data_IF_192044086516
#
_entry.id   IF_192044086516
#
_cell.length_a   1.000
_cell.length_b   1.000
_cell.length_c   1.000
_cell.angle_alpha   90.00
_cell.angle_beta   90.00
_cell.angle_gamma   90.00
#
_symmetry.space_group_name_H-M   'P 1'
#
loop_
_entity.id
_entity.type
_entity.pdbx_description
1 polymer ?
#
# COMPACT_ATOMS: atom_id res chain seq x y z
N UNK A 1 -8.31 18.66 -3.25
CA UNK A 1 -9.15 17.80 -2.12
C UNK A 1 -7.53 17.50 -0.86
N UNK A 2 -8.31 17.45 0.07
CA UNK A 2 -7.84 17.23 1.29
C UNK A 2 -7.45 15.60 0.94
N UNK A 3 -6.86 14.96 1.76
CA UNK A 3 -6.33 13.28 2.00
C UNK A 3 -7.89 12.59 2.79
N UNK A 4 -8.61 13.43 3.81
CA UNK A 4 -9.79 13.21 3.91
C UNK A 4 -11.15 13.05 2.87
N UNK A 5 -11.08 14.20 1.92
CA UNK A 5 -12.11 13.87 0.74
C UNK A 5 -11.56 13.36 0.22
N UNK A 6 -10.26 12.87 -0.41
CA UNK A 6 -10.32 11.25 -1.31
C UNK A 6 -10.52 9.89 -0.60
N UNK A 7 -10.44 10.17 0.80
CA UNK A 7 -10.50 8.93 1.52
C UNK A 7 -12.57 8.44 1.53
N UNK A 8 -13.67 9.54 1.38
CA UNK A 8 -15.18 9.35 1.54
C UNK A 8 -14.95 9.73 -0.06
N UNK A 9 -14.39 10.02 -0.99
CA UNK A 9 -14.99 9.87 -2.55
C UNK A 9 -14.58 9.04 -3.31
N UNK A 10 -13.20 8.45 -2.87
CA UNK A 10 -12.95 7.19 -3.75
C UNK A 10 -13.45 5.81 -3.81
N UNK A 11 -13.62 5.33 -4.50
CA UNK A 11 -14.78 4.22 -4.11
C UNK A 11 -13.64 3.16 -4.79
N UNK A 12 -13.13 2.25 -3.54
CA UNK A 12 -12.57 0.97 -4.57
C UNK A 12 -12.98 -0.11 -4.41
N UNK A 13 -12.14 -0.84 -5.60
CA UNK A 13 -13.02 -2.37 -5.73
C UNK A 13 -13.19 -3.32 -4.66
N UNK A 14 -13.99 -3.72 -4.73
CA UNK A 14 -14.37 -4.88 -3.50
C UNK A 14 -14.21 -6.23 -4.20
N UNK A 15 -13.29 -7.50 -3.38
CA UNK A 15 -12.92 -8.60 -4.04
C UNK A 15 -12.98 -9.52 -2.99
N UNK A 16 -13.51 -10.40 -3.49
CA UNK A 16 -13.19 -12.01 -2.82
C UNK A 16 -11.69 -12.50 -2.91
N UNK A 17 -11.22 -13.37 -2.07
CA UNK A 17 -10.42 -14.03 -2.66
C UNK A 17 -9.90 -14.84 -3.44
N UNK A 18 -10.83 -14.97 -4.54
CA UNK A 18 -10.35 -15.33 -6.05
C UNK A 18 -9.77 -14.44 -7.06
N UNK A 19 -9.95 -12.76 -6.47
CA UNK A 19 -10.06 -11.70 -7.32
C UNK A 19 -11.10 -11.50 -8.51
N UNK A 20 -12.23 -12.01 -7.69
CA UNK A 20 -13.74 -11.96 -8.23
C UNK A 20 -14.02 -10.24 -7.78
N UNK A 21 -14.92 -9.33 -8.46
CA UNK A 21 -15.24 -7.68 -7.84
C UNK A 21 -16.59 -8.48 -7.55
N UNK A 22 -16.67 -7.96 -5.98
CA UNK A 22 -17.85 -8.45 -5.67
C UNK A 22 -18.68 -7.17 -4.89
N UNK A 23 -18.32 -6.04 -5.12
CA UNK A 23 -18.90 -4.90 -5.06
C UNK A 23 -18.00 -3.23 -5.21
N UNK A 24 -18.59 -2.50 -4.52
CA UNK A 24 -17.36 -1.23 -4.05
C UNK A 24 -17.80 -0.48 -2.74
N UNK A 25 -16.34 0.05 -2.24
CA UNK A 25 -17.41 0.82 -0.97
C UNK A 25 -15.60 2.15 -0.75
N UNK A 26 -15.85 3.18 -0.09
CA UNK A 26 -15.12 4.06 -0.21
C UNK A 26 -14.19 3.50 0.50
N UNK A 27 -12.78 4.39 0.35
CA UNK A 27 -11.67 4.16 0.72
C UNK A 27 -11.15 4.23 2.17
N UNK A 28 -12.26 5.06 2.98
CA UNK A 28 -12.18 5.29 4.32
C UNK A 28 -12.55 3.23 4.88
N UNK A 29 -13.55 2.96 4.48
CA UNK A 29 -14.26 1.61 4.80
C UNK A 29 -13.65 0.81 4.19
N UNK A 30 -12.43 0.59 3.37
CA UNK A 30 -11.80 -0.27 3.01
C UNK A 30 -10.55 -0.49 3.63
N UNK A 31 -10.17 1.04 4.45
CA UNK A 31 -8.74 0.92 5.04
C UNK A 31 -8.94 0.76 6.65
N UNK A 32 -10.01 0.47 7.07
CA UNK A 32 -10.28 0.49 8.56
C UNK A 32 -10.23 -0.60 9.14
N UNK A 33 -9.51 -0.90 10.37
CA UNK A 33 -9.48 -2.24 10.81
C UNK A 33 -9.85 -2.40 12.42
N UNK A 34 -11.05 -3.14 12.86
CA UNK A 34 -11.68 -3.03 14.01
C UNK A 34 -11.68 -4.30 14.80
N UNK A 35 -12.31 -4.81 15.47
CA UNK A 35 -12.38 -6.22 15.98
C UNK A 35 -13.34 -7.00 15.17
N UNK A 36 -13.98 -6.18 14.58
CA UNK A 36 -15.38 -6.83 13.90
C UNK A 36 -14.26 -7.63 12.27
N UNK A 37 -13.73 -6.52 12.04
CA UNK A 37 -12.68 -6.64 10.75
C UNK A 37 -11.65 -6.48 10.87
N UNK A 38 -10.92 -6.95 11.27
CA UNK A 38 -9.63 -7.44 11.83
C UNK A 38 -8.25 -7.07 10.76
N UNK A 39 -8.55 -7.37 9.25
CA UNK A 39 -8.21 -7.05 8.13
C UNK A 39 -8.50 -6.21 7.26
N UNK A 40 -9.78 -5.06 7.58
CA UNK A 40 -10.40 -4.36 6.88
C UNK A 40 -11.67 -5.10 5.31
N UNK A 41 -11.60 -4.49 4.34
CA UNK A 41 -12.09 -5.16 3.36
C UNK A 41 -11.50 -5.51 1.92
N UNK A 42 -11.13 -6.25 1.47
CA UNK A 42 -10.54 -7.04 1.17
C UNK A 42 -10.55 -6.02 -0.58
N UNK A 43 -9.68 -5.31 -1.12
CA UNK A 43 -9.96 -4.35 -2.28
C UNK A 43 -8.64 -4.72 -3.41
N UNK A 44 -9.34 -4.27 -4.60
CA UNK A 44 -7.92 -4.55 -5.70
C UNK A 44 -7.13 -3.17 -5.24
N UNK A 45 -5.67 -2.83 -5.89
CA UNK A 45 -4.31 -2.35 -6.11
C UNK A 45 -4.00 -2.52 -7.09
N UNK A 46 -2.87 -1.95 -6.91
CA UNK A 46 -1.71 -2.02 -8.34
C UNK A 46 -0.28 -1.31 -7.49
N UNK A 47 0.78 -1.58 -7.98
CA UNK A 47 2.33 -1.28 -7.61
C UNK A 47 2.98 -0.95 -8.82
N UNK A 48 3.33 -0.21 -9.14
CA UNK A 48 4.00 0.14 -10.41
C UNK A 48 5.97 0.40 -9.99
N UNK A 49 6.41 -0.48 -10.64
CA UNK A 49 8.10 -0.18 -11.10
C UNK A 49 8.47 0.84 -12.49
N UNK A 50 8.72 1.91 -11.94
CA UNK A 50 9.21 2.36 -13.32
C UNK A 50 10.30 2.48 -13.34
N UNK A 51 11.17 2.14 -14.69
CA UNK A 51 12.03 1.92 -15.13
C UNK A 51 12.71 3.08 -16.05
N UNK A 52 14.11 3.60 -15.52
CA UNK A 52 14.63 4.73 -16.65
C UNK A 52 15.30 3.89 -17.71
N UNK A 53 15.47 4.23 -18.94
CA UNK A 53 16.62 3.94 -20.10
C UNK A 53 17.69 3.20 -19.32
N UNK A 54 18.19 3.25 -18.01
CA UNK A 54 19.71 3.29 -17.67
C UNK A 54 19.48 2.10 -16.82
N UNK A 55 17.75 1.52 -16.21
CA UNK A 55 17.29 0.40 -15.47
C UNK A 55 17.17 0.97 -14.42
N UNK A 56 17.41 1.76 -13.87
CA UNK A 56 17.41 2.52 -12.32
C UNK A 56 15.98 2.46 -12.15
N UNK A 57 15.82 1.88 -11.06
CA UNK A 57 13.56 2.08 -10.13
C UNK A 57 13.40 3.18 -9.82
N UNK A 58 12.85 4.13 -10.07
CA UNK A 58 12.16 5.19 -9.25
C UNK A 58 11.54 5.09 -8.47
N UNK A 59 11.82 5.14 -6.83
CA UNK A 59 11.05 5.38 -5.93
C UNK A 59 10.55 7.03 -5.49
N UNK A 60 9.69 6.56 -4.79
CA UNK A 60 9.33 7.73 -4.13
C UNK A 60 9.39 7.38 -2.25
N UNK A 61 9.05 8.61 -1.33
CA UNK A 61 9.01 8.32 -0.23
C UNK A 61 7.17 9.04 0.14
N UNK A 62 6.83 8.40 0.77
CA UNK A 62 5.31 9.37 1.08
C UNK A 62 5.49 10.15 1.57
N UNK A 63 4.47 11.29 1.48
CA UNK A 63 3.89 12.16 1.93
C UNK A 63 3.23 12.38 3.76
N UNK A 64 4.09 13.24 4.46
CA UNK A 64 4.06 12.84 6.41
C UNK A 64 2.22 13.02 6.28
N UNK A 65 1.54 13.67 5.23
CA UNK A 65 0.07 13.76 5.26
C UNK A 65 -0.95 12.60 5.07
N UNK A 66 -0.31 11.70 4.72
CA UNK A 66 -0.66 10.19 4.35
C UNK A 66 -1.35 9.83 5.32
N UNK A 67 -2.39 9.57 5.09
CA UNK A 67 -3.39 8.43 6.49
C UNK A 67 -2.90 7.18 6.81
N UNK A 68 -2.63 6.17 5.74
CA UNK A 68 -1.63 5.15 5.52
C UNK A 68 -0.25 5.45 5.29
N UNK A 69 0.32 4.95 6.37
CA UNK A 69 1.84 4.79 6.02
C UNK A 69 2.95 5.61 5.71
N UNK A 70 2.69 6.85 6.36
CA UNK A 70 3.25 8.13 5.96
C UNK A 70 4.80 8.07 5.79
N UNK A 71 5.68 9.16 5.45
CA UNK A 71 7.00 8.97 5.36
C UNK A 71 7.66 7.55 4.90
N UNK A 72 7.23 6.81 4.62
CA UNK A 72 7.43 5.61 4.41
C UNK A 72 8.26 5.31 2.94
N UNK A 73 9.45 4.78 2.33
CA UNK A 73 9.82 4.74 0.94
C UNK A 73 9.08 3.91 0.63
N UNK A 74 8.77 3.24 -0.64
CA UNK A 74 7.84 2.82 -1.37
C UNK A 74 8.57 2.66 -2.68
N UNK A 75 7.71 1.75 -4.00
CA UNK A 75 8.08 1.75 -5.42
C UNK A 75 7.60 3.07 -6.11
N UNK A 76 7.52 3.13 -7.55
CA UNK A 76 7.37 4.36 -7.74
C UNK A 76 6.02 4.99 -7.60
N UNK A 77 4.87 3.72 -7.90
CA UNK A 77 3.27 4.91 -7.17
C UNK A 77 3.20 2.91 -7.07
N UNK A 78 1.69 3.15 -5.94
CA UNK A 78 1.05 2.43 -5.27
C UNK A 78 -0.50 2.90 -4.81
N UNK A 79 -1.32 2.36 -5.58
CA UNK A 79 -2.92 2.85 -5.60
C UNK A 79 -3.68 2.02 -5.46
N UNK A 80 -5.16 2.08 -5.79
CA UNK A 80 -6.40 1.40 -6.59
C UNK A 80 -6.78 2.11 -7.22
N UNK A 81 -7.71 0.54 -8.45
CA UNK A 81 -8.05 1.14 -9.33
C UNK A 81 -9.44 1.83 -8.78
N UNK A 82 -10.28 2.77 -9.56
CA UNK A 82 -12.08 3.27 -8.56
C UNK A 82 -13.24 2.76 -9.28
N UNK A 83 -13.76 2.70 -8.97
CA UNK A 83 -15.34 2.37 -8.97
C UNK A 83 -15.95 4.14 -9.78
N UNK A 84 -16.72 3.87 -10.63
CA UNK A 84 -17.48 5.02 -11.48
C UNK A 84 -16.84 5.41 -12.28
N UNK A 85 -15.19 5.45 -12.88
CA UNK A 85 -14.30 6.26 -14.07
C UNK A 85 -14.82 5.90 -15.34
N UNK A 86 -14.67 6.60 -15.96
CA UNK A 86 -15.32 6.18 -17.71
C UNK A 86 -14.01 7.17 -18.78
N UNK A 87 -13.30 6.05 -19.12
CA UNK A 87 -13.07 4.74 -19.41
C UNK A 87 -12.99 3.74 -18.30
N UNK A 88 -13.61 2.96 -17.95
CA UNK A 88 -14.13 2.16 -16.35
C UNK A 88 -12.31 1.05 -16.09
N UNK A 89 -12.21 1.57 -14.86
CA UNK A 89 -10.93 0.99 -14.58
C UNK A 89 -11.20 -0.47 -13.65
N UNK A 90 -12.28 -0.92 -14.07
CA UNK A 90 -12.40 -2.19 -13.68
C UNK A 90 -11.80 -3.33 -14.79
N UNK A 91 -11.06 -3.95 -14.83
CA UNK A 91 -11.03 -5.06 -15.00
C UNK A 91 -11.86 -6.08 -15.05
N UNK A 92 -12.25 -6.56 -16.26
CA UNK A 92 -13.11 -8.29 -16.39
C UNK A 92 -12.03 -9.39 -15.75
N UNK A 93 -12.46 -10.36 -15.81
CA UNK A 93 -11.86 -11.92 -15.44
C UNK A 93 -11.40 -12.15 -16.50
N UNK A 94 -11.47 -12.16 -17.91
CA UNK A 94 -10.88 -12.19 -18.96
C UNK A 94 -9.67 -10.99 -18.91
N UNK A 95 -9.72 -9.78 -19.13
CA UNK A 95 -9.06 -8.88 -18.76
C UNK A 95 -7.43 -9.41 -17.87
N UNK A 96 -8.24 -10.02 -17.22
CA UNK A 96 -6.87 -10.65 -15.81
C UNK A 96 -6.09 -12.07 -16.63
N UNK A 97 -6.61 -12.86 -16.84
CA UNK A 97 -6.60 -13.77 -17.60
C UNK A 97 -5.78 -13.78 -18.78
N UNK A 98 -6.00 -12.67 -19.53
CA UNK A 98 -5.29 -12.31 -20.85
C UNK A 98 -3.97 -11.57 -20.48
N UNK A 99 -3.68 -10.71 -18.64
CA UNK A 99 -2.62 -9.95 -18.76
C UNK A 99 -2.86 -8.59 -18.91
N UNK A 100 -3.82 -8.17 -19.79
CA UNK A 100 -3.79 -7.02 -20.57
C UNK A 100 -4.50 -6.21 -19.29
N UNK A 101 -5.29 -6.20 -18.26
CA UNK A 101 -5.80 -5.44 -17.31
C UNK A 101 -5.96 -3.99 -17.24
N UNK A 102 -6.50 -3.53 -18.32
CA UNK A 102 -6.59 -2.36 -19.05
C UNK A 102 -7.19 -0.97 -18.28
N UNK A 103 -8.39 -1.69 -17.36
CA UNK A 103 -8.57 -0.88 -16.12
C UNK A 103 -7.53 -0.12 -14.95
N UNK A 104 -6.77 -1.29 -14.49
CA UNK A 104 -5.35 -0.95 -13.52
C UNK A 104 -4.42 -0.07 -14.49
N UNK A 105 -3.97 -0.05 -15.82
CA UNK A 105 -3.09 0.67 -16.27
C UNK A 105 -3.76 2.31 -16.12
N UNK A 106 -5.06 2.17 -16.62
CA UNK A 106 -5.70 3.52 -16.22
C UNK A 106 -5.76 3.66 -14.91
N UNK A 107 -5.52 3.30 -14.19
CA UNK A 107 -5.33 3.56 -12.76
C UNK A 107 -3.74 4.18 -12.15
N UNK A 108 -3.00 3.67 -13.08
CA UNK A 108 -1.45 3.37 -13.23
C UNK A 108 -1.21 5.35 -13.44
N UNK A 109 -1.85 5.34 -15.11
CA UNK A 109 -1.22 6.82 -15.47
C UNK A 109 -1.99 7.80 -14.81
N UNK A 110 -3.24 7.90 -14.25
CA UNK A 110 -4.01 8.87 -13.65
C UNK A 110 -3.23 8.86 -12.47
N UNK A 111 -2.88 7.70 -11.61
CA UNK A 111 -2.34 7.90 -10.29
C UNK A 111 -0.23 8.39 -10.91
N UNK A 112 0.19 7.94 -11.58
CA UNK A 112 1.28 8.40 -11.74
C UNK A 112 1.31 9.92 -12.39
N UNK A 113 0.46 10.61 -12.73
CA UNK A 113 0.12 11.73 -13.29
C UNK A 113 -0.16 12.67 -11.55
N UNK A 114 -0.95 11.94 -10.48
CA UNK A 114 -1.48 12.48 -9.79
C UNK A 114 -0.18 13.16 -8.42
N UNK A 115 0.39 11.48 -7.98
CA UNK A 115 1.06 11.70 -7.22
C UNK A 115 2.45 11.89 -7.46
N UNK A 116 3.65 11.88 -9.05
CA UNK A 116 4.44 12.19 -9.73
C UNK A 116 4.91 13.08 -10.40
N UNK A 117 3.56 13.18 -10.71
CA UNK A 117 3.11 14.56 -12.26
C UNK A 117 3.80 13.95 -13.21
N UNK A 118 3.79 13.06 -13.74
CA UNK A 118 4.33 12.07 -14.95
C UNK A 118 3.02 12.48 -15.62
N UNK A 119 3.56 13.07 -16.70
CA UNK A 119 2.16 13.17 -17.27
C UNK A 119 1.81 12.13 -18.92
N UNK A 120 0.63 11.31 -19.03
CA UNK A 120 0.17 10.52 -19.77
C UNK A 120 0.84 10.56 -20.94
N UNK A 121 1.36 11.63 -21.69
CA UNK A 121 2.07 11.78 -23.09
C UNK A 121 3.37 11.43 -22.80
N UNK A 122 4.09 11.02 -21.54
CA UNK A 122 5.43 10.22 -21.60
C UNK A 122 5.69 8.87 -21.40
N UNK A 123 4.11 8.58 -21.39
CA UNK A 123 4.02 7.14 -21.07
C UNK A 123 3.00 6.31 -22.20
N UNK A 124 3.65 5.23 -22.50
CA UNK A 124 2.94 4.49 -23.27
C UNK A 124 2.07 3.17 -23.07
N UNK A 125 0.99 3.16 -22.80
CA UNK A 125 -0.08 2.29 -22.65
C UNK A 125 0.44 0.93 -22.17
N UNK A 126 0.35 0.77 -24.01
CA UNK A 126 0.99 -1.03 -24.11
C UNK A 126 2.54 -1.48 -23.62
N UNK A 127 3.16 -0.49 -23.11
CA UNK A 127 4.18 -0.57 -22.49
C UNK A 127 4.46 -1.24 -20.86
N UNK A 128 2.85 -0.96 -19.79
CA UNK A 128 2.86 -1.33 -18.60
C UNK A 128 2.92 -2.82 -19.14
N UNK A 129 3.94 -3.67 -18.85
CA UNK A 129 3.59 -5.44 -18.61
C UNK A 129 3.15 -5.86 -16.96
N UNK A 130 2.13 -6.65 -16.79
CA UNK A 130 1.55 -7.19 -15.76
C UNK A 130 2.25 -7.77 -15.38
N UNK A 131 2.71 -8.42 -14.42
CA UNK A 131 3.55 -9.60 -13.70
C UNK A 131 3.02 -10.22 -13.19
N UNK A 132 2.00 -10.16 -12.14
CA UNK A 132 1.37 -10.91 -11.35
C UNK A 132 0.76 -10.67 -10.31
N UNK A 133 0.25 -11.14 -9.73
CA UNK A 133 -0.95 -10.75 -8.33
C UNK A 133 -1.10 -11.15 -6.84
N UNK A 134 -0.44 -9.86 -5.71
CA UNK A 134 0.03 -10.45 -4.70
C UNK A 134 -0.96 -10.05 -3.52
N UNK A 135 -2.47 -10.57 -2.79
CA UNK A 135 -2.43 -10.80 -1.95
C UNK A 135 -1.89 -10.92 -0.62
N UNK A 136 -2.17 -9.66 0.01
CA UNK A 136 -1.21 -9.14 1.39
C UNK A 136 -2.30 -8.56 2.28
N UNK A 137 -2.40 -7.96 4.01
CA UNK A 137 -3.12 -7.57 4.31
C UNK A 137 -1.98 -6.70 5.53
N UNK A 138 -2.17 -5.52 5.74
CA UNK A 138 -0.86 -4.76 6.72
C UNK A 138 -1.49 -3.75 7.59
N UNK A 139 -1.35 -3.89 9.32
CA UNK A 139 -1.84 -2.49 9.85
C UNK A 139 -0.83 -2.05 9.89
N UNK A 140 -1.07 -0.29 10.11
CA UNK A 140 -0.10 1.10 9.72
C UNK A 140 0.25 0.75 11.26
N UNK A 141 0.65 -0.14 12.00
CA UNK A 141 1.72 0.10 13.47
C UNK A 141 2.73 1.12 13.87
N UNK A 142 3.07 1.60 12.46
CA UNK A 142 4.85 2.28 13.00
C UNK A 142 3.66 3.43 13.29
N UNK A 143 3.02 4.23 12.47
CA UNK A 143 2.21 5.30 12.90
C UNK A 143 1.17 5.33 13.80
N UNK A 144 0.63 4.09 13.80
CA UNK A 144 -0.63 4.31 14.77
C UNK A 144 -0.68 3.31 16.18
N UNK A 145 0.99 2.41 16.23
CA UNK A 145 1.02 1.67 17.25
C UNK A 145 0.23 0.52 17.39
N UNK A 146 0.31 -0.59 18.29
CA UNK A 146 0.01 -2.01 17.94
C UNK A 146 -2.03 -2.24 17.75
N UNK A 147 -2.15 -1.05 18.25
CA UNK A 147 -3.89 -1.24 18.03
C UNK A 147 -4.22 -0.84 16.71
N UNK A 148 -3.55 0.05 15.14
CA UNK A 148 -3.15 0.60 14.60
C UNK A 148 -4.84 0.30 13.81
N UNK A 149 -6.09 1.23 13.81
CA UNK A 149 -7.02 1.27 13.11
C UNK A 149 -7.14 1.36 11.60
N UNK A 150 -5.90 1.50 11.07
CA UNK A 150 -5.61 1.85 9.45
C UNK A 150 -4.50 0.95 8.86
N UNK A 151 -4.98 0.11 7.86
CA UNK A 151 -3.82 -0.72 6.67
C UNK A 151 -4.77 -0.92 5.74
N UNK A 152 -4.02 -1.82 5.42
CA UNK A 152 -4.23 -2.41 3.60
C UNK A 152 -4.77 -3.53 3.77
N UNK A 153 -5.37 -4.28 2.85
CA UNK A 153 -6.10 -5.37 2.53
C UNK A 153 -6.07 -5.97 1.46
N UNK A 154 -4.86 -5.90 0.56
CA UNK A 154 -5.41 -5.79 -1.04
C UNK A 154 -4.68 -7.49 -1.83
N UNK A 155 -5.52 -7.32 -3.03
CA UNK A 155 -4.92 -8.09 -4.00
C UNK A 155 -4.39 -6.80 -5.08
N UNK A 156 -3.02 -7.26 -4.96
CA UNK A 156 -2.04 -5.95 -6.09
C UNK A 156 -1.14 -6.75 -6.26
N UNK A 157 -1.87 -5.80 -8.03
CA UNK A 157 -1.27 -6.06 -9.13
C UNK A 157 0.22 -5.51 -9.63
N UNK A 158 0.85 -6.47 -10.22
CA UNK A 158 2.34 -5.83 -9.89
C UNK A 158 2.28 -5.30 -11.37
N UNK A 159 2.91 -4.24 -11.52
CA UNK A 159 2.86 -3.14 -13.36
C UNK A 159 4.87 -3.05 -12.92
N UNK A 160 5.28 -3.81 -14.10
CA UNK A 160 6.46 -3.14 -14.60
C UNK A 160 6.40 -2.02 -16.06
N UNK A 161 7.32 -1.15 -15.99
CA UNK A 161 7.49 -0.04 -17.14
C UNK A 161 8.90 0.42 -17.28
N UNK A 162 8.98 0.65 -18.47
CA UNK A 162 10.62 1.24 -18.58
C UNK A 162 10.24 2.24 -19.75
N UNK A 163 10.21 3.70 -18.98
CA UNK A 163 10.45 5.32 -19.55
C UNK A 163 11.36 6.54 -18.74
N UNK A 164 11.42 7.15 -19.98
CA UNK A 164 12.30 8.49 -19.47
C UNK A 164 11.23 9.42 -18.86
N UNK A 165 11.21 9.94 -18.01
CA UNK A 165 9.71 10.87 -17.31
C UNK A 165 10.67 11.66 -16.52
N UNK A 166 9.56 12.97 -17.03
CA UNK A 166 9.99 14.15 -16.16
C UNK A 166 9.33 13.71 -14.62
N UNK A 167 9.72 14.15 -13.91
CA UNK A 167 9.14 13.64 -12.63
C UNK A 167 8.95 15.20 -11.71
N UNK A 168 7.27 15.55 -11.42
CA UNK A 168 7.28 16.81 -10.55
C UNK A 168 6.07 16.18 -9.38
N UNK A 169 6.80 15.79 -8.42
CA UNK A 169 5.94 15.49 -7.46
C UNK A 169 4.97 16.73 -6.71
N UNK A 170 3.64 15.85 -6.86
CA UNK A 170 2.98 16.27 -5.51
C UNK A 170 3.15 16.63 -4.14
N UNK A 171 3.49 17.40 -3.69
CA UNK A 171 3.87 17.55 -2.13
C UNK A 171 2.82 16.84 -1.04
N UNK A 172 1.70 17.07 -1.45
CA UNK A 172 0.45 16.62 -0.53
C UNK A 172 0.73 15.09 -0.48
N UNK A 173 1.43 14.32 -1.84
CA UNK A 173 1.20 12.98 -2.15
C UNK A 173 2.83 12.32 -1.74
N UNK A 174 3.94 12.76 -2.03
CA UNK A 174 5.38 12.33 -2.28
C UNK A 174 6.52 13.95 -1.80
N UNK A 175 6.60 12.89 -0.47
CA UNK A 175 7.90 14.13 0.15
C UNK A 175 9.30 14.21 -0.67
N UNK A 176 9.57 12.79 -1.07
CA UNK A 176 11.05 12.69 -1.90
C UNK A 176 10.78 11.41 -2.79
N UNK A 177 11.44 11.70 -4.02
CA UNK A 177 11.53 10.79 -4.68
C UNK A 177 13.77 10.08 -5.45
N UNK A 178 13.75 9.23 -5.62
CA UNK A 178 14.59 8.50 -6.09
C UNK A 178 14.96 7.90 -7.11
N UNK A 179 16.07 7.92 -8.03
CA UNK A 179 16.43 6.69 -9.17
C UNK A 179 17.70 5.91 -8.09
N UNK A 180 17.24 4.43 -8.50
CA UNK A 180 18.18 3.54 -7.58
C UNK A 180 18.58 2.73 -8.53
N UNK A 181 19.92 2.23 -8.55
CA UNK A 181 20.28 1.10 -9.02
C UNK A 181 19.98 -0.25 -7.74
N UNK A 182 20.14 -1.37 -7.76
CA UNK A 182 19.76 -2.56 -7.32
C UNK A 182 20.56 -2.55 -5.91
N UNK A 183 21.71 -2.38 -6.05
CA UNK A 183 23.05 -2.23 -4.88
C UNK A 183 22.10 -0.74 -4.00
N UNK A 184 22.25 0.42 -5.08
CA UNK A 184 21.64 1.25 -3.94
C UNK A 184 20.55 1.16 -3.33
N UNK A 185 19.70 0.45 -4.27
CA UNK A 185 18.01 -0.32 -3.10
C UNK A 185 18.42 -0.91 -2.05
N UNK A 186 19.50 -1.96 -1.93
CA UNK A 186 20.05 -2.38 -1.33
C UNK A 186 20.79 -1.97 0.12
N UNK A 187 21.16 -1.36 -0.31
CA UNK A 187 21.73 -0.45 0.56
C UNK A 187 20.41 0.73 1.66
N UNK A 188 20.13 0.65 1.16
CA UNK A 188 18.61 1.74 1.62
C UNK A 188 17.97 0.99 2.40
N UNK A 189 17.85 -0.61 1.79
CA UNK A 189 16.65 -1.74 2.66
C UNK A 189 17.20 -2.07 4.12
N UNK A 190 18.74 -1.92 3.55
CA UNK A 190 19.08 -2.73 4.88
C UNK A 190 18.94 -1.98 6.64
N UNK A 191 19.04 -3.00 7.58
CA UNK A 191 18.69 -1.79 8.65
C UNK A 191 19.60 -0.84 9.21
N UNK A 192 20.42 -1.00 8.73
CA UNK A 192 21.42 0.10 9.19
C UNK A 192 21.33 1.45 8.47
N UNK A 193 20.85 1.64 7.55
CA UNK A 193 19.70 2.57 7.07
C UNK A 193 18.91 3.06 7.70
N UNK A 194 18.05 2.80 8.72
CA UNK A 194 16.89 3.38 9.67
C UNK A 194 15.77 3.61 8.61
N UNK A 195 15.91 3.43 7.28
CA UNK A 195 14.41 3.88 6.38
C UNK A 195 13.64 2.93 6.90
N UNK A 196 12.51 3.73 6.72
CA UNK A 196 10.89 2.88 6.64
C UNK A 196 10.52 2.51 5.29
N UNK A 197 9.96 1.36 4.88
CA UNK A 197 9.63 0.74 3.82
C UNK A 197 7.82 0.18 3.90
N UNK A 198 7.11 0.79 3.00
CA UNK A 198 6.18 0.22 2.91
C UNK A 198 5.87 -1.20 2.88
N UNK A 199 4.95 -1.68 3.48
CA UNK A 199 5.17 -3.56 3.35
C UNK A 199 5.11 -4.43 1.99
N UNK A 200 4.05 -3.60 1.37
CA UNK A 200 3.90 -3.89 -0.31
C UNK A 200 5.14 -4.08 -0.64
N UNK A 201 6.13 -3.08 -1.02
CA UNK A 201 6.93 -2.91 -1.43
C UNK A 201 8.13 -3.92 -1.22
N UNK A 202 8.40 -3.63 0.37
CA UNK A 202 9.31 -4.95 0.82
C UNK A 202 9.09 -6.40 0.40
N UNK A 203 7.67 -6.92 0.63
CA UNK A 203 7.40 -8.08 -0.05
C UNK A 203 7.79 -8.37 -1.25
N UNK A 204 7.14 -7.14 -2.49
CA UNK A 204 7.94 -7.15 -3.50
C UNK A 204 9.23 -7.56 -3.86
N UNK A 205 10.07 -6.82 -3.46
CA UNK A 205 11.77 -6.75 -2.99
C UNK A 205 12.00 -8.49 -3.35
N UNK A 206 11.69 -8.52 -1.75
CA UNK A 206 12.60 -9.61 -1.18
C UNK A 206 11.95 -11.23 -1.99
N UNK A 207 10.81 -11.26 -2.39
CA UNK A 207 10.08 -12.33 -3.05
C UNK A 207 10.21 -12.30 -4.59
N UNK A 208 10.27 -11.30 -4.94
CA UNK A 208 9.77 -10.99 -6.60
C UNK A 208 11.23 -10.53 -7.54
N UNK A 209 11.33 -9.08 -6.73
CA UNK A 209 12.17 -8.17 -8.16
C UNK A 209 13.25 -8.10 -8.12
N UNK A 210 14.34 -8.95 -7.04
CA UNK A 210 15.74 -9.19 -7.75
C UNK A 210 15.88 -9.60 -8.69
N UNK A 211 15.09 -10.80 -9.03
CA UNK A 211 14.87 -11.85 -10.53
C UNK A 211 14.43 -11.09 -11.44
N UNK A 212 13.38 -10.61 -11.64
CA UNK A 212 13.05 -9.57 -12.06
C UNK A 212 13.63 -8.69 -13.14
N UNK A 213 14.01 -7.67 -12.07
CA UNK A 213 15.09 -6.61 -12.05
C UNK A 213 16.58 -6.81 -12.83
N UNK A 214 16.96 -7.98 -12.57
CA UNK A 214 18.37 -8.87 -12.80
C UNK A 214 18.48 -8.92 -14.49
N UNK A 215 17.02 -9.40 -14.74
CA UNK A 215 16.99 -9.52 -16.50
C UNK A 215 15.75 -8.98 -16.77
N UNK A 216 15.57 -7.24 -16.77
CA UNK A 216 14.53 -6.58 -17.21
C UNK A 216 14.24 -6.54 -17.57
N UNK A 217 15.16 -6.52 -19.46
CA UNK A 217 14.89 -6.27 -20.55
C UNK A 217 14.12 -7.65 -21.08
N UNK A 218 14.38 -8.82 -20.55
CA UNK A 218 13.37 -10.27 -20.70
C UNK A 218 12.03 -9.60 -19.82
N UNK A 219 12.20 -9.84 -18.53
CA UNK A 219 11.00 -8.82 -17.94
C UNK A 219 9.61 -8.38 -18.65
N UNK A 220 10.37 -6.90 -19.46
CA UNK A 220 9.53 -6.05 -19.86
C UNK A 220 9.00 -6.83 -21.15
N UNK A 221 10.10 -7.29 -21.65
CA UNK A 221 9.69 -8.02 -23.51
C UNK A 221 8.72 -9.19 -23.77
N UNK A 222 8.75 -10.11 -22.95
CA UNK A 222 8.51 -11.49 -22.67
C UNK A 222 7.97 -11.98 -21.63
N UNK A 223 7.13 -13.36 -22.06
CA UNK A 223 6.20 -13.92 -20.84
C UNK A 223 7.12 -14.82 -20.12
N UNK A 224 8.46 -14.36 -19.70
CA UNK A 224 9.26 -15.30 -18.84
C UNK A 224 8.92 -14.75 -17.17
N UNK A 225 9.03 -13.62 -16.94
CA UNK A 225 8.31 -13.20 -15.36
C UNK A 225 6.93 -13.22 -15.10
N UNK A 226 5.95 -13.59 -16.29
CA UNK A 226 4.55 -13.16 -16.01
C UNK A 226 3.94 -14.87 -15.70
N UNK A 227 2.97 -14.23 -14.52
CA UNK A 227 2.66 -15.37 -13.48
C UNK A 227 1.05 -14.73 -13.71
N UNK A 228 0.00 -15.59 -14.25
CA UNK A 228 -1.70 -14.93 -14.35
C UNK A 228 -2.54 -15.69 -13.50
N UNK A 229 -2.13 -17.41 -13.92
CA UNK A 229 -2.88 -17.88 -12.74
C UNK A 229 -2.79 -18.02 -11.33
N UNK A 230 -1.63 -17.72 -10.69
CA UNK A 230 -0.96 -17.48 -9.24
C UNK A 230 -1.60 -16.23 -8.55
N UNK A 231 -2.42 -16.50 -7.46
CA UNK A 231 -2.52 -15.12 -6.63
C UNK A 231 -1.41 -15.45 -5.17
N UNK A 232 -0.21 -14.70 -5.26
CA UNK A 232 0.34 -14.82 -4.25
C UNK A 232 0.40 -14.15 -2.71
N UNK A 233 0.16 -15.42 -1.91
CA UNK A 233 -0.75 -14.87 -0.57
C UNK A 233 -0.02 -14.77 0.35
N UNK A 234 0.63 -13.53 1.25
CA UNK A 234 1.32 -13.09 2.11
C UNK A 234 0.58 -12.73 3.50
N UNK A 235 0.59 -12.91 4.78
CA UNK A 235 -0.04 -12.75 5.92
C UNK A 235 1.15 -11.46 6.68
N UNK A 236 0.80 -10.62 6.58
CA UNK A 236 1.57 -9.71 7.34
C UNK A 236 0.67 -9.47 8.99
N UNK A 237 1.84 -10.05 10.15
CA UNK A 237 1.11 -10.22 11.26
C UNK A 237 1.74 -9.19 12.07
N UNK A 238 1.07 -8.26 12.99
CA UNK A 238 1.25 -6.73 13.63
C UNK A 238 2.69 -6.74 13.89
N UNK A 239 3.16 -7.78 14.61
CA UNK A 239 4.58 -7.84 15.16
C UNK A 239 5.21 -7.93 13.60
N UNK A 240 5.45 -8.25 12.77
CA UNK A 240 6.53 -7.99 11.08
C UNK A 240 6.08 -6.67 10.93
N UNK A 241 5.53 -5.38 11.17
CA UNK A 241 5.01 -4.34 10.48
C UNK A 241 5.77 -2.98 11.11
N UNK A 242 6.07 -3.70 12.42
CA UNK A 242 7.06 -2.27 13.30
C UNK A 242 8.55 -2.55 13.11
N UNK A 243 8.98 -1.42 12.41
CA UNK A 243 10.36 -1.76 12.82
C UNK A 243 11.78 -0.63 11.59
N UNK A 244 12.11 0.00 11.80
CA UNK A 244 13.43 0.40 10.85
C UNK A 244 14.24 -0.77 10.09
N UNK A 245 13.33 -1.13 8.83
CA UNK A 245 14.66 -2.12 7.90
C UNK A 245 13.90 -3.63 8.83
N UNK A 246 12.67 -3.49 9.49
CA UNK A 246 12.98 -5.21 10.28
C UNK A 246 11.87 -5.40 9.59
N UNK A 247 11.63 -6.54 8.77
CA UNK A 247 10.69 -7.20 8.12
C UNK A 247 11.12 -8.77 8.84
N UNK A 248 10.25 -9.79 9.59
CA UNK A 248 10.51 -10.45 10.18
C UNK A 248 10.08 -11.62 8.46
N UNK A 249 10.43 -12.73 8.81
CA UNK A 249 9.82 -13.39 7.30
C UNK A 249 8.49 -13.38 6.96
N UNK A 250 8.11 -12.84 6.13
CA UNK A 250 6.53 -12.67 5.76
C UNK A 250 6.66 -14.36 5.35
N UNK A 251 5.42 -14.55 5.67
CA UNK A 251 4.80 -15.95 5.30
C UNK A 251 4.20 -16.27 4.37
N UNK A 252 4.33 -16.67 3.33
CA UNK A 252 3.52 -16.87 1.88
C UNK A 252 2.56 -18.02 2.59
N UNK A 253 0.85 -17.81 2.63
CA UNK A 253 -0.19 -19.15 3.41
C UNK A 253 -0.84 -18.70 1.59
N UNK A 254 -1.19 -20.51 1.88
CA UNK A 254 -2.56 -21.13 0.75
C UNK A 254 -4.04 -20.15 0.74
N UNK A 255 -4.35 -20.48 -0.29
CA UNK A 255 -5.69 -19.82 -0.52
C UNK A 255 -6.81 -20.03 0.91
N UNK A 256 -6.56 -21.46 1.28
CA UNK A 256 -7.36 -21.27 2.66
C UNK A 256 -7.37 -21.36 3.99
N UNK A 257 -5.79 -20.20 4.19
CA UNK A 257 -5.21 -20.16 5.21
C UNK A 257 -5.90 -18.23 5.43
N UNK A 258 -6.40 -18.26 4.09
CA UNK A 258 -6.96 -16.63 4.50
C UNK A 258 -8.61 -16.13 4.60
N UNK A 259 -9.46 -17.58 4.65
CA UNK A 259 -10.61 -17.57 5.13
C UNK A 259 -10.92 -17.66 6.57
N UNK A 260 -11.01 -16.04 6.91
CA UNK A 260 -11.25 -15.65 8.49
C UNK A 260 -11.46 -16.40 9.78
N UNK A 261 -11.20 -17.47 9.93
CA UNK A 261 -11.92 -18.00 11.19
C UNK A 261 -10.19 -18.70 11.77
N UNK A 262 -9.68 -19.41 11.31
CA UNK A 262 -8.23 -19.32 12.18
C UNK A 262 -7.77 -18.34 12.37
N UNK A 263 -7.66 -17.34 12.43
CA UNK A 263 -7.56 -16.22 12.71
C UNK A 263 -7.68 -15.60 14.55
N UNK A 264 -9.03 -15.68 14.09
CA UNK A 264 -9.56 -15.00 15.78
C UNK A 264 -9.88 -15.94 16.39
N UNK A 265 -9.13 -17.31 16.53
CA UNK A 265 -8.90 -18.21 17.45
C UNK A 265 -6.92 -18.38 18.01
N UNK A 266 -6.58 -17.76 17.44
CA UNK A 266 -5.08 -17.33 17.70
C UNK A 266 -4.96 -16.36 18.01
N UNK A 267 -5.51 -15.56 17.99
CA UNK A 267 -5.77 -14.02 19.11
C UNK A 267 -6.48 -14.39 20.20
N UNK A 268 -7.19 -15.26 20.58
CA UNK A 268 -7.83 -15.28 21.48
C UNK A 268 -7.02 -16.68 22.06
N UNK A 269 -5.96 -17.19 21.83
CA UNK A 269 -5.43 -18.44 22.68
C UNK A 269 -4.27 -17.97 23.27
N UNK A 270 -3.80 -16.57 23.21
CA UNK A 270 -1.96 -15.78 23.15
C UNK A 270 -2.64 -14.84 24.27
N UNK A 271 -3.23 -15.20 24.97
CA UNK A 271 -3.86 -14.41 26.63
C UNK A 271 -2.72 -14.20 27.53
N UNK A 272 -1.35 -13.86 26.73
CA UNK A 272 -0.56 -12.92 27.48
C UNK A 272 -0.51 -11.60 28.28
N UNK A 273 -0.25 -11.44 29.38
CA UNK A 273 -0.16 -10.36 29.58
C UNK A 273 0.38 -9.53 29.12
N UNK A 274 -0.34 -8.15 29.40
CA UNK A 274 0.39 -6.94 29.37
C UNK A 274 1.37 -6.29 29.20
N UNK A 275 2.67 -5.88 28.62
CA UNK A 275 4.20 -5.79 29.60
C UNK A 275 3.14 -4.22 29.96
N UNK A 276 3.69 -3.75 31.73
CA UNK A 276 3.24 -2.85 31.98
C UNK A 276 4.01 -1.70 31.60
N UNK A 277 3.11 -0.48 30.94
CA UNK A 277 3.65 0.55 30.43
C UNK A 277 4.20 1.53 31.42
N UNK A 278 5.13 1.53 31.32
CA UNK A 278 5.79 3.00 32.49
C UNK A 278 5.92 4.29 31.06
N UNK A 279 5.24 5.29 31.58
CA UNK A 279 4.93 6.45 31.11
C UNK A 279 6.22 6.95 30.55
N UNK A 280 6.83 7.20 29.45
CA UNK A 280 7.44 8.27 29.02
C UNK A 280 7.14 9.31 29.28
N UNK A 281 7.63 10.30 30.12
CA UNK A 281 8.29 11.40 30.46
C UNK A 281 8.40 12.46 29.35
N UNK A 282 7.29 13.12 28.46
CA UNK A 282 7.58 14.09 27.54
C UNK A 282 8.36 15.19 28.32
N UNK A 283 9.48 15.75 27.70
CA UNK A 283 10.21 16.60 27.77
C UNK A 283 9.86 17.23 26.72
N UNK A 284 9.10 18.23 26.49
CA UNK A 284 8.73 19.51 26.15
C UNK A 284 9.94 20.51 25.65
N UNK A 285 10.60 20.55 24.93
CA UNK A 285 11.42 21.97 24.65
C UNK A 285 10.94 23.04 23.98
N UNK A 286 10.79 24.15 24.44
CA UNK A 286 10.21 25.21 24.13
C UNK A 286 11.14 25.81 23.01
N UNK A 287 10.71 25.73 21.83
CA UNK A 287 11.14 26.74 20.59
C UNK A 287 10.94 27.81 20.34
N UNK A 288 11.73 28.75 20.20
CA UNK A 288 10.84 30.00 20.00
C UNK A 288 10.86 30.40 18.05
N UNK A 289 9.41 30.00 17.83
CA UNK A 289 8.77 30.96 16.65
C UNK A 289 8.03 29.66 15.98
N UNK A 290 6.59 30.27 16.14
CA UNK A 290 5.44 30.20 14.86
C UNK A 290 4.83 28.79 15.01
N UNK A 291 5.62 27.27 15.38
CA UNK A 291 5.20 26.17 14.52
C UNK A 291 4.01 24.98 15.23
N UNK A 292 3.60 25.96 16.40
CA UNK A 292 2.31 25.35 17.04
C UNK A 292 1.18 25.00 16.37
N UNK A 293 0.88 25.86 15.72
CA UNK A 293 -0.18 25.84 15.36
C UNK A 293 -0.67 24.36 13.94
N UNK A 294 0.24 24.29 13.00
CA UNK A 294 0.48 22.96 12.67
C UNK A 294 0.49 21.31 13.02
N UNK A 295 0.86 21.45 14.30
CA UNK A 295 1.17 20.55 14.90
C UNK A 295 -0.49 20.45 15.84
N UNK A 296 -1.20 20.89 15.95
CA UNK A 296 -2.32 20.86 17.00
C UNK A 296 -3.60 21.11 16.07
N UNK A 297 -3.69 21.61 14.78
CA UNK A 297 -4.33 21.19 13.44
C UNK A 297 -4.45 19.35 13.31
N UNK A 298 -3.36 19.06 13.29
CA UNK A 298 -2.96 17.56 12.75
C UNK A 298 -3.89 16.70 14.30
N UNK A 299 -3.22 17.02 15.43
CA UNK A 299 -3.73 16.28 16.44
C UNK A 299 -5.26 17.01 16.53
N UNK A 300 -5.79 17.58 16.29
CA UNK A 300 -7.16 17.65 16.31
C UNK A 300 -7.98 16.86 14.64
N UNK A 301 -7.10 16.74 13.72
CA UNK A 301 -7.58 15.84 12.83
C UNK A 301 -7.40 14.86 12.89
N UNK A 302 -6.49 14.42 13.65
CA UNK A 302 -6.08 12.82 14.31
C UNK A 302 -7.63 12.39 15.30
N UNK A 303 -7.67 12.61 16.14
CA UNK A 303 -8.70 13.12 17.05
C UNK A 303 -10.01 12.90 16.65
N UNK A 304 -10.41 13.66 15.52
CA UNK A 304 -11.63 13.51 14.93
C UNK A 304 -11.86 12.53 14.02
N UNK A 305 -10.80 11.79 13.70
CA UNK A 305 -10.74 10.25 12.50
C UNK A 305 -10.84 9.42 13.65
N UNK A 306 -10.20 9.29 14.55
CA UNK A 306 -10.10 8.54 15.66
C UNK A 306 -11.71 8.09 16.09
N UNK A 307 -12.29 9.14 16.55
CA UNK A 307 -13.39 9.29 17.07
C UNK A 307 -14.86 8.75 16.45
N UNK A 308 -14.79 8.88 14.80
CA UNK A 308 -15.62 8.49 13.65
C UNK A 308 -15.15 7.18 13.64
N UNK A 309 -14.05 6.51 13.84
CA UNK A 309 -13.83 5.01 13.58
C UNK A 309 -14.25 4.19 14.69
N UNK A 310 -14.36 4.54 16.20
CA UNK A 310 -15.10 4.45 17.70
C UNK A 310 -16.65 4.33 16.52
N UNK A 311 -16.69 5.50 16.45
CA UNK A 311 -18.38 5.33 16.30
C UNK A 311 -18.99 3.88 14.86
N UNK A 312 -18.42 4.08 14.05
CA UNK A 312 -18.43 3.07 13.15
C UNK A 312 -18.48 2.04 13.54
N UNK A 313 -17.46 1.52 14.32
CA UNK A 313 -17.24 -0.05 14.62
C UNK A 313 -18.21 -0.14 15.65
N UNK A 314 -19.08 0.85 16.72
CA UNK A 314 -19.96 0.70 17.43
C UNK A 314 -21.45 0.31 17.04
N UNK A 315 -21.86 1.31 15.78
CA UNK A 315 -22.64 1.10 14.94
C UNK A 315 -23.07 0.30 14.21
N UNK A 316 -22.16 -0.73 13.98
CA UNK A 316 -22.22 -2.22 13.53
C UNK A 316 -23.00 -3.28 14.34
N UNK A 317 -23.21 -3.01 15.73
CA UNK A 317 -23.92 -3.80 16.24
C UNK A 317 -25.31 -3.45 16.26
N UNK A 318 -25.84 -2.47 15.94
CA UNK A 318 -27.55 -2.15 16.22
C UNK A 318 -28.05 -2.90 14.65
N UNK A 319 -27.60 -3.37 13.64
CA UNK A 319 -28.87 -3.73 12.55
C UNK A 319 -28.39 -5.27 12.26
N UNK A 320 -28.32 -6.01 13.19
CA UNK A 320 -29.13 -7.39 13.00
C UNK A 320 -30.19 -8.05 13.60
#
# INVERSE_FOLDING_TARGET
>A
MSQEDFMLKDECILLDVDDNVVGHDNKYETHIFCPERPRAKLHRAFSVFLFDSRGRLLLQQRAAEKITFPNVWTNTCCSHPLFGYSPTEIDSPADVASGNTPGVKRAAIRKLDHELGIKASQLNFDDFKFLTRMHYWAADVVTHGPEAPWGEHEIDYILFIQADVDVHPNPEEVQDYKYVTQEELKQMMAPSSGLLWSPWCRIIVERFLGSWWADLDATLKTEKSVELSTIHRFDCTREHMGGAGGAGPWIEKGAADVSGDAWLSAVASNGGKAPETTPLKSSVKKGVDGRWSLLQDQVSKKARVEERVETICTSGLAGS
#
